data_IF_021231217253
#
_entry.id   IF_021231217253
#
_cell.length_a   1.000
_cell.length_b   1.000
_cell.length_c   1.000
_cell.angle_alpha   90.00
_cell.angle_beta   90.00
_cell.angle_gamma   90.00
#
_symmetry.space_group_name_H-M   'P 1'
#
loop_
_entity.id
_entity.type
_entity.pdbx_description
1 polymer ?
#
# COMPACT_ATOMS: atom_id res chain seq x y z
N UNK A 1 14.00 -16.49 -21.65
CA UNK A 1 13.61 -16.71 -19.92
C UNK A 1 12.35 -15.28 -20.62
N UNK A 2 10.81 -16.32 -20.92
CA UNK A 2 10.10 -15.06 -20.37
C UNK A 2 9.53 -14.35 -19.19
N UNK A 3 9.38 -13.47 -18.99
CA UNK A 3 9.36 -12.49 -17.81
C UNK A 3 7.98 -13.30 -17.36
N UNK A 4 7.31 -13.87 -16.19
CA UNK A 4 6.53 -14.46 -15.84
C UNK A 4 5.39 -12.84 -15.55
N UNK A 5 4.65 -12.64 -16.22
CA UNK A 5 3.76 -11.73 -15.86
C UNK A 5 3.09 -11.78 -14.43
N UNK A 6 3.23 -11.24 -13.83
CA UNK A 6 3.10 -11.24 -12.27
C UNK A 6 1.63 -10.65 -12.08
N UNK A 7 0.39 -11.31 -11.69
CA UNK A 7 -1.07 -10.38 -11.67
C UNK A 7 -0.92 -9.20 -10.86
N UNK A 8 -1.58 -8.12 -10.84
CA UNK A 8 -2.18 -7.09 -9.56
C UNK A 8 -1.64 -7.72 -8.14
N UNK A 9 -2.27 -9.16 -8.13
CA UNK A 9 -2.91 -9.68 -6.78
C UNK A 9 -1.56 -10.45 -5.97
N UNK A 10 -0.66 -10.68 -7.31
CA UNK A 10 0.49 -11.52 -6.34
C UNK A 10 1.70 -10.50 -6.13
N UNK A 11 1.88 -9.31 -7.10
CA UNK A 11 2.38 -8.21 -7.06
C UNK A 11 2.29 -7.85 -5.00
N UNK A 12 0.66 -7.30 -5.02
CA UNK A 12 0.10 -6.92 -3.72
C UNK A 12 0.18 -8.25 -2.36
N UNK A 13 0.28 -9.55 -2.56
CA UNK A 13 0.67 -10.38 -1.60
C UNK A 13 2.16 -10.78 -1.27
N UNK A 14 3.20 -10.33 -2.21
CA UNK A 14 4.79 -10.23 -2.14
C UNK A 14 4.88 -8.93 -1.45
N UNK A 15 4.46 -7.86 -1.74
CA UNK A 15 4.98 -7.04 -0.75
C UNK A 15 4.06 -6.70 0.61
N UNK A 16 2.98 -7.44 0.66
CA UNK A 16 2.45 -7.67 2.43
C UNK A 16 3.53 -8.56 2.79
N UNK A 17 3.89 -9.62 2.20
CA UNK A 17 5.01 -10.51 2.92
C UNK A 17 6.32 -9.94 3.36
N UNK A 18 6.64 -8.50 2.27
CA UNK A 18 7.92 -8.46 2.63
C UNK A 18 7.86 -6.78 3.65
N UNK A 19 6.64 -6.27 3.64
CA UNK A 19 6.35 -5.29 4.49
C UNK A 19 6.53 -5.87 5.72
N UNK A 20 5.58 -7.14 6.52
CA UNK A 20 5.52 -8.34 7.26
C UNK A 20 6.83 -8.81 7.80
N UNK A 21 8.07 -8.73 7.11
CA UNK A 21 9.34 -8.97 7.30
C UNK A 21 10.11 -7.73 7.96
N UNK A 22 10.00 -6.56 7.22
CA UNK A 22 10.61 -5.33 7.97
C UNK A 22 10.06 -4.45 8.31
N UNK A 23 8.93 -4.79 8.40
CA UNK A 23 7.88 -4.02 9.74
C UNK A 23 7.67 -2.22 9.07
N UNK A 24 8.12 -1.98 7.95
CA UNK A 24 8.18 -1.30 7.34
C UNK A 24 6.79 -0.11 7.20
N UNK A 25 6.53 1.27 7.28
CA UNK A 25 5.42 1.91 7.30
C UNK A 25 4.87 2.20 5.80
N UNK A 26 3.73 2.11 5.53
CA UNK A 26 2.72 1.86 4.83
C UNK A 26 1.16 2.69 4.56
N UNK A 27 1.09 3.44 3.66
CA UNK A 27 -0.01 3.17 3.70
C UNK A 27 -1.25 1.91 2.50
N UNK A 28 -2.03 1.36 2.99
CA UNK A 28 -2.52 0.35 2.50
C UNK A 28 -4.56 0.94 1.62
N UNK A 29 -4.35 0.80 0.55
CA UNK A 29 -5.55 1.22 -0.21
C UNK A 29 -6.76 0.01 -0.66
N UNK A 30 -7.90 0.18 -0.58
CA UNK A 30 -8.94 -0.92 -0.81
C UNK A 30 -9.76 -0.38 -1.99
N UNK A 31 -10.11 -1.11 -2.67
CA UNK A 31 -11.43 -0.93 -3.10
C UNK A 31 -12.38 -1.25 -3.45
N UNK A 32 -12.81 -1.69 -2.04
CA UNK A 32 -14.16 -1.21 -1.38
C UNK A 32 -14.35 -0.41 0.36
N UNK A 33 -13.06 0.27 0.77
CA UNK A 33 -13.25 1.00 1.55
C UNK A 33 -12.36 1.69 1.91
N UNK A 34 -12.31 2.89 2.84
CA UNK A 34 -11.59 3.70 3.25
C UNK A 34 -9.92 2.93 3.53
N UNK A 35 -8.65 4.14 3.14
CA UNK A 35 -7.36 3.64 2.88
C UNK A 35 -6.81 2.99 4.53
N UNK A 36 -6.02 2.40 4.91
CA UNK A 36 -5.69 2.12 6.42
C UNK A 36 -3.74 3.10 6.01
N UNK A 37 -3.87 4.43 6.37
CA UNK A 37 -2.81 5.26 6.17
C UNK A 37 -1.79 4.90 7.56
N UNK A 38 -0.35 4.82 7.10
CA UNK A 38 1.04 5.35 7.99
C UNK A 38 0.78 3.96 9.00
N UNK A 39 0.00 2.92 8.89
CA UNK A 39 -0.04 1.60 8.95
C UNK A 39 1.07 0.66 9.20
N UNK A 40 1.77 -0.07 10.13
CA UNK A 40 2.84 -1.39 9.83
C UNK A 40 2.26 -2.82 10.04
N UNK A 41 2.38 -3.79 8.92
CA UNK A 41 1.82 -5.23 9.56
C UNK A 41 2.57 -5.73 10.09
N UNK A 42 1.87 -6.73 11.34
CA UNK A 42 2.17 -7.65 12.15
C UNK A 42 2.74 -8.58 11.55
N UNK A 43 4.34 -9.15 12.25
CA UNK A 43 5.39 -9.96 11.42
C UNK A 43 4.58 -11.97 11.18
N UNK A 44 3.56 -12.11 11.52
CA UNK A 44 2.65 -12.62 11.73
C UNK A 44 2.85 -13.63 10.22
N UNK A 45 2.48 -13.09 9.40
CA UNK A 45 2.90 -13.35 7.96
C UNK A 45 4.35 -14.06 7.41
N UNK A 46 4.79 -12.88 7.65
CA UNK A 46 6.63 -13.88 7.28
C UNK A 46 6.83 -14.75 8.07
N UNK A 47 6.83 -14.46 9.64
CA UNK A 47 6.74 -15.68 10.23
C UNK A 47 5.97 -17.46 9.98
N UNK A 48 5.13 -16.91 9.45
CA UNK A 48 4.47 -18.23 9.02
C UNK A 48 5.63 -18.99 7.59
N UNK A 49 5.57 -17.97 6.53
CA UNK A 49 6.67 -18.08 5.81
C UNK A 49 7.57 -18.75 6.17
N UNK A 50 8.29 -18.32 6.95
CA UNK A 50 9.41 -18.90 7.29
C UNK A 50 9.44 -20.03 8.13
N UNK A 51 8.79 -20.47 9.12
CA UNK A 51 8.32 -21.61 9.77
C UNK A 51 7.71 -22.88 8.88
N UNK A 52 7.33 -22.45 7.55
CA UNK A 52 7.09 -23.78 6.44
C UNK A 52 5.61 -23.98 6.56
N UNK A 53 4.73 -22.93 6.80
CA UNK A 53 3.27 -22.96 6.43
C UNK A 53 2.87 -23.14 5.24
N UNK A 54 2.15 -24.58 5.54
CA UNK A 54 1.66 -24.94 3.86
C UNK A 54 0.43 -23.98 3.20
N UNK A 55 0.48 -23.88 2.23
CA UNK A 55 -0.69 -23.20 1.61
C UNK A 55 -2.20 -23.40 1.78
N UNK A 56 -2.59 -23.82 2.52
CA UNK A 56 -3.64 -24.22 3.82
C UNK A 56 -3.81 -22.75 4.48
N UNK A 57 -2.55 -22.92 5.14
CA UNK A 57 -2.45 -22.05 6.02
C UNK A 57 -2.06 -20.20 5.69
N UNK A 58 -1.33 -20.11 4.97
CA UNK A 58 -1.41 -18.88 3.53
C UNK A 58 -2.36 -18.40 3.53
N UNK A 59 -2.84 -19.24 2.99
CA UNK A 59 -4.65 -18.71 2.45
C UNK A 59 -5.74 -17.88 3.14
N UNK A 60 -4.98 -18.44 4.60
CA UNK A 60 -6.14 -18.10 6.00
C UNK A 60 -5.54 -16.71 6.28
N UNK A 61 -4.44 -16.44 6.58
CA UNK A 61 -3.27 -15.85 6.79
C UNK A 61 -3.52 -14.40 5.73
N UNK A 62 -3.41 -14.53 4.39
CA UNK A 62 -4.12 -13.61 3.18
C UNK A 62 -4.92 -13.32 3.43
N UNK A 63 -6.28 -13.81 3.82
CA UNK A 63 -7.81 -13.47 4.24
C UNK A 63 -7.51 -12.62 5.29
N UNK A 64 -6.63 -12.75 6.77
CA UNK A 64 -6.43 -12.11 7.67
C UNK A 64 -5.32 -11.60 7.74
N UNK A 65 -4.74 -10.15 7.34
CA UNK A 65 -3.31 -9.60 7.57
C UNK A 65 -3.74 -8.85 8.63
N UNK A 66 -2.73 -8.79 9.20
CA UNK A 66 -3.09 -7.86 10.87
C UNK A 66 -2.56 -6.81 10.71
N UNK A 67 -2.29 -5.61 11.35
CA UNK A 67 -1.34 -5.00 11.47
C UNK A 67 -1.18 -4.51 12.55
N UNK A 68 0.01 -3.70 13.10
CA UNK A 68 0.66 -3.96 14.03
C UNK A 68 -0.34 -3.30 15.90
N UNK A 69 -1.32 -2.68 14.88
CA UNK A 69 -2.40 -1.88 15.98
C UNK A 69 -3.80 -3.05 15.88
N UNK A 70 -4.02 -4.35 15.24
CA UNK A 70 -4.73 -4.80 15.19
C UNK A 70 -5.87 -5.00 14.15
N UNK A 71 -5.54 -4.25 13.60
CA UNK A 71 -6.91 -4.42 11.99
C UNK A 71 -6.54 -5.15 11.64
N UNK A 72 -7.35 -6.09 11.14
CA UNK A 72 -7.43 -6.77 9.87
C UNK A 72 -8.36 -6.66 8.97
N UNK A 73 -7.99 -6.85 7.63
CA UNK A 73 -8.20 -6.69 6.29
C UNK A 73 -7.68 -8.49 5.41
N UNK A 74 -8.05 -8.18 4.51
CA UNK A 74 -7.79 -9.48 3.22
C UNK A 74 -6.69 -8.70 2.10
N UNK A 75 -6.08 -9.54 2.07
CA UNK A 75 -5.14 -9.44 0.70
C UNK A 75 -5.88 -8.86 -0.39
N UNK A 76 -6.93 -9.61 -1.29
CA UNK A 76 -7.54 -9.31 -2.36
C UNK A 76 -8.51 -8.19 -2.23
N UNK A 77 -8.65 -7.59 -0.85
CA UNK A 77 -9.23 -6.05 -1.14
C UNK A 77 -8.34 -5.05 -1.43
N UNK A 78 -7.20 -5.24 -1.39
CA UNK A 78 -6.03 -4.21 -1.70
C UNK A 78 -6.17 -4.00 -2.90
N UNK A 79 -5.79 -2.39 -3.04
CA UNK A 79 -5.67 -1.72 -4.51
C UNK A 79 -3.98 -1.76 -4.64
N UNK A 80 -3.78 -0.53 -3.76
CA UNK A 80 -2.14 -0.10 -4.24
C UNK A 80 -1.38 0.04 -2.90
N UNK A 81 -0.19 -0.25 -2.62
CA UNK A 81 0.24 -0.02 -1.26
C UNK A 81 1.66 0.68 -1.68
N UNK A 82 1.41 2.24 -0.85
CA UNK A 82 2.77 2.98 -0.68
C UNK A 82 3.67 2.83 0.34
N UNK A 83 4.49 2.30 0.28
CA UNK A 83 5.57 2.27 1.16
C UNK A 83 6.44 3.30 1.43
N UNK A 84 6.68 3.14 2.73
CA UNK A 84 7.60 4.77 3.34
C UNK A 84 8.95 3.89 4.01
N UNK A 85 9.76 3.43 3.65
CA UNK A 85 11.30 2.49 3.71
C UNK A 85 11.96 3.67 5.15
N UNK A 86 11.93 4.57 4.64
CA UNK A 86 12.53 5.54 5.58
C UNK A 86 11.82 6.40 6.77
N UNK A 87 10.74 5.77 6.86
CA UNK A 87 9.63 5.95 8.17
C UNK A 87 8.45 7.52 7.28
N UNK A 88 7.49 7.24 8.53
CA UNK A 88 6.60 8.17 7.81
C UNK A 88 6.75 9.44 7.97
N UNK A 89 6.41 10.02 6.49
CA UNK A 89 6.77 11.70 6.33
C UNK A 89 6.37 12.87 7.70
N UNK A 90 6.90 13.69 8.24
CA UNK A 90 6.23 14.77 9.16
C UNK A 90 5.06 15.68 7.86
N UNK A 91 4.40 16.50 8.31
CA UNK A 91 3.73 17.12 8.00
C UNK A 91 4.51 18.25 7.24
N UNK A 92 5.53 18.66 8.05
CA UNK A 92 6.56 19.43 7.30
C UNK A 92 7.41 18.84 6.05
N UNK A 93 7.74 17.93 5.92
CA UNK A 93 8.09 16.87 4.66
C UNK A 93 7.09 17.38 3.66
N UNK A 94 6.26 16.74 3.78
CA UNK A 94 5.04 16.76 3.31
C UNK A 94 4.91 18.47 2.54
N UNK A 95 4.60 19.61 3.46
CA UNK A 95 4.66 20.42 2.93
C UNK A 95 5.18 20.83 2.15
N UNK A 96 6.89 20.32 1.78
CA UNK A 96 7.95 20.33 0.92
C UNK A 96 7.83 20.06 -0.28
N UNK A 97 6.75 18.85 -0.33
CA UNK A 97 7.14 18.23 -1.67
C UNK A 97 5.78 18.58 -2.65
N UNK A 98 7.37 19.18 -4.11
CA UNK A 98 6.85 19.62 -4.93
C UNK A 98 5.48 18.53 -6.02
N UNK A 99 4.52 19.03 -6.85
CA UNK A 99 3.74 18.48 -7.19
C UNK A 99 3.51 18.38 -8.40
N UNK A 100 5.09 19.28 -8.97
CA UNK A 100 5.08 19.13 -10.62
C UNK A 100 4.46 18.06 -11.21
N UNK A 101 4.99 16.82 -11.12
CA UNK A 101 4.84 15.56 -11.47
C UNK A 101 2.90 14.77 -11.24
N UNK A 102 2.64 15.86 -10.25
CA UNK A 102 0.90 15.39 -10.07
C UNK A 102 0.58 15.04 -11.14
N UNK A 103 0.62 16.22 -12.09
CA UNK A 103 -0.26 16.32 -13.32
C UNK A 103 0.25 15.25 -14.75
N UNK A 104 1.95 13.89 -14.66
CA UNK A 104 2.22 13.26 -15.20
C UNK A 104 1.09 12.01 -14.67
N UNK A 105 0.41 11.55 -16.59
CA UNK A 105 0.25 10.38 -16.82
C UNK A 105 0.79 9.15 -16.50
N UNK A 106 0.31 8.53 -15.12
CA UNK A 106 0.41 7.18 -14.66
C UNK A 106 0.03 6.19 -15.74
N UNK A 107 -1.33 6.35 -16.25
CA UNK A 107 -1.78 5.43 -17.31
C UNK A 107 -2.63 6.21 -18.05
N UNK A 108 -2.85 6.12 -19.48
CA UNK A 108 -3.45 6.58 -20.28
C UNK A 108 -4.39 7.48 -20.52
N UNK A 109 -4.93 8.63 -20.29
CA UNK A 109 -5.30 9.62 -19.48
C UNK A 109 -5.79 9.62 -17.95
N UNK A 110 -4.68 9.05 -17.61
CA UNK A 110 -5.07 9.11 -16.02
C UNK A 110 -3.65 9.96 -15.09
N UNK A 111 -4.22 10.79 -14.64
CA UNK A 111 -2.67 11.87 -13.87
C UNK A 111 -2.30 10.92 -12.52
N UNK A 112 -1.02 11.36 -11.87
CA UNK A 112 -1.16 10.74 -10.96
C UNK A 112 -2.21 11.44 -9.72
N UNK A 113 -2.46 12.58 -9.86
CA UNK A 113 -3.43 13.14 -9.09
C UNK A 113 -4.80 12.79 -9.11
N UNK A 114 -4.94 12.30 -10.36
CA UNK A 114 -6.46 11.45 -10.63
C UNK A 114 -6.35 10.00 -9.95
N UNK A 115 -5.22 9.67 -10.28
CA UNK A 115 -4.61 8.31 -9.45
C UNK A 115 -4.93 8.53 -7.71
N UNK A 116 -4.13 9.26 -7.42
CA UNK A 116 -4.66 9.65 -5.54
C UNK A 116 -5.64 9.88 -5.10
N UNK A 117 -6.63 10.66 -6.09
CA UNK A 117 -7.88 10.60 -5.81
C UNK A 117 -8.94 9.26 -5.94
N UNK A 118 -8.68 8.80 -6.14
CA UNK A 118 -9.34 7.76 -6.75
C UNK A 118 -9.05 6.19 -5.58
N UNK A 119 -7.61 6.24 -5.21
CA UNK A 119 -7.21 5.13 -4.72
C UNK A 119 -7.49 5.46 -3.32
N UNK A 120 -7.17 6.79 -3.08
CA UNK A 120 -7.22 7.48 -1.22
C UNK A 120 -9.01 7.74 -0.71
N UNK A 121 -9.76 7.65 -1.97
CA UNK A 121 -11.09 7.92 -2.24
C UNK A 121 -11.57 9.09 -1.44
N UNK A 122 -10.77 10.18 -1.95
CA UNK A 122 -10.51 11.68 -1.40
C UNK A 122 -11.94 12.56 -1.84
N UNK A 123 -12.20 13.14 -1.15
CA UNK A 123 -13.45 13.64 -0.68
C UNK A 123 -13.57 15.08 -1.60
N UNK A 124 -12.82 15.46 -1.87
CA UNK A 124 -12.25 16.63 -2.58
C UNK A 124 -10.57 16.76 -2.91
N UNK A 125 -10.30 18.06 -3.68
CA UNK A 125 -8.82 18.53 -4.31
C UNK A 125 -7.72 18.72 -3.00
N UNK A 126 -8.19 19.14 -1.74
CA UNK A 126 -7.12 19.68 -1.02
C UNK A 126 -7.09 18.20 -0.49
N UNK A 127 -7.48 17.20 0.05
CA UNK A 127 -7.76 15.41 0.43
C UNK A 127 -6.58 15.13 -0.42
N UNK A 128 -7.06 15.01 -1.90
CA UNK A 128 -6.28 14.23 -3.62
C UNK A 128 -4.75 15.02 -2.82
N UNK A 129 -4.45 16.26 -3.03
CA UNK A 129 -3.47 16.66 -2.84
C UNK A 129 -2.48 16.49 -1.49
N UNK A 130 -2.79 16.39 -0.18
CA UNK A 130 -2.89 15.80 0.71
C UNK A 130 -1.86 14.28 0.45
N UNK A 131 -3.14 13.70 0.04
CA UNK A 131 -2.82 12.20 -0.78
C UNK A 131 -1.39 12.13 -1.71
N UNK A 132 -1.47 12.87 -2.84
CA UNK A 132 -0.65 13.07 -4.08
C UNK A 132 1.02 13.12 -2.94
N UNK A 133 1.27 14.18 -2.21
CA UNK A 133 1.86 14.39 -1.44
C UNK A 133 2.84 13.24 -0.94
N UNK A 134 1.76 12.56 0.09
CA UNK A 134 2.50 11.07 0.93
C UNK A 134 2.97 10.28 -0.34
N UNK A 135 2.18 9.98 -1.53
CA UNK A 135 2.68 9.09 -3.02
C UNK A 135 4.27 9.51 -3.34
N UNK A 136 4.23 10.89 -3.61
CA UNK A 136 5.82 11.66 -4.12
C UNK A 136 6.72 11.87 -3.21
N UNK A 137 6.29 11.43 -1.41
CA UNK A 137 7.20 11.35 -0.63
C UNK A 137 7.98 9.65 -0.39
N UNK A 138 7.15 8.77 -0.85
CA UNK A 138 7.40 7.39 -0.68
C UNK A 138 8.62 6.86 -1.90
#
# INVERSE_FOLDING_TARGET
MQEEQITPLQHNMRRLVDLSRREGYCDITFHNRDPLIGVRLSPTLNAALMYGAGAKKMTQLFDQIETRTGIVFRATDVWVIVEFPYGLPSDEDLAGVDLADGDAEVAPGVSMRQMAKEVYRCADDAEAERMLRRILAA
#
